data_IF_147048781356
#
_entry.id   IF_147048781356
#
_cell.length_a   1.000
_cell.length_b   1.000
_cell.length_c   1.000
_cell.angle_alpha   90.00
_cell.angle_beta   90.00
_cell.angle_gamma   90.00
#
_symmetry.space_group_name_H-M   'P 1'
#
loop_
_entity.id
_entity.type
_entity.pdbx_description
1 polymer ?
#
# COMPACT_ATOMS: atom_id res chain seq x y z
N UNK A 1 1.57 20.57 -12.27
CA UNK A 1 2.46 19.90 -13.07
C UNK A 1 2.01 18.38 -13.80
N UNK A 2 0.87 18.37 -13.93
CA UNK A 2 0.31 17.01 -14.41
C UNK A 2 -0.57 17.68 -15.76
N UNK A 3 -0.19 17.51 -16.82
CA UNK A 3 -0.71 17.81 -18.07
C UNK A 3 -2.43 16.97 -18.50
N UNK A 4 -2.55 15.78 -17.76
CA UNK A 4 -3.56 14.99 -17.94
C UNK A 4 -4.71 15.55 -17.93
N UNK A 5 -6.06 14.94 -18.97
CA UNK A 5 -7.31 15.61 -18.56
C UNK A 5 -7.49 15.16 -17.40
N UNK A 6 -8.94 16.05 -16.84
CA UNK A 6 -9.82 15.69 -15.66
C UNK A 6 -10.22 14.37 -15.95
N UNK A 7 -10.81 14.10 -17.25
CA UNK A 7 -11.46 12.53 -17.02
C UNK A 7 -10.85 11.35 -17.59
N UNK A 8 -9.37 11.52 -17.31
CA UNK A 8 -8.29 10.18 -17.19
C UNK A 8 -7.67 10.67 -15.25
N UNK A 9 -8.05 11.54 -15.04
CA UNK A 9 -7.41 11.86 -13.54
C UNK A 9 -8.91 10.99 -12.93
N UNK A 10 -9.65 11.85 -13.28
CA UNK A 10 -11.15 11.11 -12.10
C UNK A 10 -11.26 9.24 -12.76
N UNK A 11 -10.12 9.17 -13.78
CA UNK A 11 -10.34 7.14 -13.78
C UNK A 11 -9.63 6.63 -12.78
N UNK A 12 -8.41 7.69 -12.16
CA UNK A 12 -7.87 6.86 -10.90
C UNK A 12 -8.51 6.90 -9.63
N UNK A 13 -8.22 6.10 -8.73
CA UNK A 13 -8.90 6.22 -7.22
C UNK A 13 -7.79 6.46 -5.87
N UNK A 14 -7.15 6.55 -6.36
CA UNK A 14 -5.85 7.41 -5.57
C UNK A 14 -4.83 7.87 -6.19
N UNK A 15 -4.43 9.43 -6.36
CA UNK A 15 -3.35 10.02 -6.85
C UNK A 15 -2.49 10.01 -5.90
N UNK A 16 -1.15 9.88 -5.87
CA UNK A 16 -0.31 9.85 -4.44
C UNK A 16 0.97 10.99 -5.50
N UNK A 17 0.80 12.19 -4.84
CA UNK A 17 1.99 13.39 -5.43
C UNK A 17 3.45 13.13 -4.38
N UNK A 18 4.39 12.00 -5.45
CA UNK A 18 5.41 12.06 -4.84
C UNK A 18 6.52 13.18 -4.90
N UNK A 19 7.33 13.54 -4.22
CA UNK A 19 8.55 15.18 -4.21
C UNK A 19 9.64 14.27 -3.74
N UNK A 20 10.40 14.79 -5.00
CA UNK A 20 12.19 14.41 -4.13
C UNK A 20 12.42 15.38 -3.55
N UNK A 21 12.57 15.58 -1.91
CA UNK A 21 12.84 16.09 -0.88
C UNK A 21 14.57 16.22 -0.31
N UNK A 22 15.05 17.46 -1.31
CA UNK A 22 16.48 17.42 -0.76
C UNK A 22 17.06 17.33 0.55
N UNK A 23 17.06 16.99 1.64
CA UNK A 23 17.16 17.09 3.28
C UNK A 23 18.29 16.11 3.63
N UNK A 24 19.45 16.53 4.49
CA UNK A 24 20.59 15.17 4.76
C UNK A 24 20.49 14.61 5.04
N UNK A 25 19.07 14.94 6.30
CA UNK A 25 19.06 13.83 7.15
C UNK A 25 18.33 12.41 6.38
N UNK A 26 17.09 12.49 5.44
CA UNK A 26 16.27 12.00 4.38
C UNK A 26 17.56 11.38 3.48
N UNK A 27 18.48 12.52 3.08
CA UNK A 27 19.38 11.34 2.28
C UNK A 27 20.12 10.35 3.07
N UNK A 28 20.66 11.05 3.88
CA UNK A 28 21.44 10.18 4.69
C UNK A 28 21.04 8.41 4.98
N UNK A 29 19.80 8.76 5.30
CA UNK A 29 18.91 7.80 5.52
C UNK A 29 18.81 6.41 4.05
N UNK A 30 18.14 7.26 3.30
CA UNK A 30 18.17 6.24 1.84
C UNK A 30 19.10 6.08 1.85
N UNK A 31 20.26 6.78 1.77
CA UNK A 31 22.02 6.40 1.50
C UNK A 31 22.39 5.24 1.98
N UNK A 32 22.12 5.26 3.68
CA UNK A 32 22.41 3.90 4.24
C UNK A 32 21.46 2.52 4.42
N UNK A 33 20.12 2.86 3.83
CA UNK A 33 19.45 1.79 3.28
C UNK A 33 19.48 1.16 2.10
N UNK A 34 20.24 1.59 1.34
CA UNK A 34 21.05 1.60 -0.28
C UNK A 34 21.87 0.79 -0.04
N UNK A 35 23.06 1.20 0.74
CA UNK A 35 24.33 0.78 0.68
C UNK A 35 23.84 -0.57 1.49
N UNK A 36 23.00 -0.33 2.83
CA UNK A 36 22.99 -1.69 3.35
C UNK A 36 21.83 -2.61 2.53
N UNK A 37 21.18 -2.87 1.35
CA UNK A 37 20.15 -3.83 0.31
C UNK A 37 21.65 -4.03 -0.38
N UNK A 38 22.71 -3.11 -0.66
CA UNK A 38 23.62 -3.73 -1.92
C UNK A 38 25.14 -4.80 -1.33
N UNK A 39 25.15 -4.67 0.07
CA UNK A 39 25.93 -5.43 0.77
C UNK A 39 25.33 -6.94 0.77
N UNK A 40 24.10 -6.80 1.33
CA UNK A 40 23.00 -8.41 1.39
C UNK A 40 23.55 -9.06 -0.11
N UNK A 41 23.09 -7.96 -1.10
CA UNK A 41 22.84 -8.84 -2.50
C UNK A 41 24.05 -9.22 -2.82
N UNK A 42 25.37 -8.59 -2.05
CA UNK A 42 26.99 -9.34 -2.48
C UNK A 42 27.21 -10.76 -1.47
N UNK A 43 26.39 -10.64 -0.02
CA UNK A 43 26.78 -12.13 0.39
C UNK A 43 25.84 -13.56 -0.11
N UNK A 44 24.57 -12.75 -0.28
CA UNK A 44 23.63 -14.12 -1.18
C UNK A 44 23.67 -14.52 -1.86
N UNK A 45 24.48 -14.13 -2.94
CA UNK A 45 24.66 -14.16 -4.45
C UNK A 45 26.66 -14.94 -4.77
N UNK A 46 27.29 -15.80 -4.12
CA UNK A 46 28.49 -15.71 -5.02
C UNK A 46 28.55 -16.53 -6.52
N UNK A 47 27.38 -16.60 -7.05
CA UNK A 47 26.88 -16.40 -8.39
C UNK A 47 26.06 -16.32 -9.28
N UNK A 48 26.05 -15.18 -9.64
CA UNK A 48 25.24 -14.57 -11.04
C UNK A 48 25.70 -12.85 -11.11
N UNK A 49 25.95 -12.36 -11.66
CA UNK A 49 25.83 -10.83 -11.95
C UNK A 49 25.17 -10.95 -13.45
N UNK A 50 23.85 -9.88 -12.90
CA UNK A 50 23.44 -9.38 -14.42
C UNK A 50 22.26 -8.77 -13.54
N UNK A 51 21.69 -7.94 -14.50
CA UNK A 51 20.44 -6.99 -15.01
C UNK A 51 19.29 -8.22 -14.71
N UNK A 52 19.48 -9.41 -16.01
CA UNK A 52 18.56 -10.04 -16.44
C UNK A 52 17.91 -10.51 -15.63
N UNK A 53 17.91 -10.61 -14.34
CA UNK A 53 16.93 -11.17 -13.38
C UNK A 53 15.51 -10.57 -12.62
N UNK A 54 15.47 -9.29 -13.62
CA UNK A 54 14.19 -8.68 -13.20
C UNK A 54 12.55 -9.45 -13.41
N UNK A 55 13.15 -9.92 -14.52
CA UNK A 55 12.19 -10.57 -15.24
C UNK A 55 12.14 -12.22 -14.91
N UNK A 56 13.45 -12.67 -15.11
CA UNK A 56 13.37 -14.15 -14.67
C UNK A 56 12.65 -14.68 -13.45
N UNK A 57 12.83 -13.78 -12.65
CA UNK A 57 12.55 -13.86 -10.67
C UNK A 57 10.93 -14.40 -10.18
N UNK A 58 9.84 -14.02 -11.37
CA UNK A 58 8.65 -14.60 -11.36
C UNK A 58 8.10 -15.70 -11.79
N UNK A 59 8.73 -16.36 -12.97
CA UNK A 59 8.81 -17.53 -13.91
C UNK A 59 9.44 -18.85 -13.13
N UNK A 60 10.63 -18.58 -12.45
CA UNK A 60 11.50 -19.49 -11.97
C UNK A 60 10.91 -19.76 -10.53
N UNK A 61 10.27 -18.77 -10.01
CA UNK A 61 9.84 -18.44 -8.35
C UNK A 61 8.55 -19.97 -8.80
N UNK A 62 7.60 -19.49 -9.59
CA UNK A 62 6.48 -20.48 -10.47
C UNK A 62 7.32 -22.39 -10.02
N UNK A 63 7.88 -22.16 -10.41
CA UNK A 63 8.71 -23.88 -10.71
C UNK A 63 9.15 -24.41 -9.27
N UNK A 64 9.75 -23.56 -8.52
CA UNK A 64 10.14 -24.14 -7.18
C UNK A 64 8.98 -23.78 -6.31
N UNK A 65 7.66 -23.39 -5.82
CA UNK A 65 6.13 -23.15 -5.88
C UNK A 65 6.04 -24.44 -6.06
N UNK A 66 5.69 -25.13 -7.37
CA UNK A 66 5.28 -26.91 -6.96
C UNK A 66 5.43 -27.70 -6.50
N UNK A 67 7.06 -27.71 -6.86
CA UNK A 67 7.69 -28.83 -5.99
C UNK A 67 8.35 -28.79 -4.36
N UNK A 68 7.84 -27.79 -3.57
CA UNK A 68 7.77 -27.21 -2.23
C UNK A 68 6.50 -27.28 -1.41
N UNK A 69 5.15 -27.77 -2.12
CA UNK A 69 3.70 -27.55 -1.64
C UNK A 69 3.72 -29.30 -0.62
N UNK A 70 4.44 -30.39 -0.86
CA UNK A 70 4.27 -31.35 -0.12
C UNK A 70 4.72 -31.45 1.00
N UNK A 71 5.62 -30.46 1.80
CA UNK A 71 5.91 -30.69 2.95
C UNK A 71 6.41 -29.08 3.54
N UNK A 72 6.10 -28.82 5.05
CA UNK A 72 6.90 -27.50 5.73
C UNK A 72 5.59 -26.36 6.00
N UNK A 73 5.77 -25.99 6.90
CA UNK A 73 4.60 -24.77 7.79
C UNK A 73 5.62 -23.57 6.66
N UNK A 74 4.77 -22.35 6.36
CA UNK A 74 5.26 -21.61 6.33
C UNK A 74 6.21 -20.80 7.08
N UNK A 75 7.43 -20.56 7.17
CA UNK A 75 7.96 -19.64 8.22
C UNK A 75 7.35 -17.90 8.15
N UNK A 76 6.62 -17.46 8.95
CA UNK A 76 5.67 -16.62 8.96
C UNK A 76 6.57 -15.30 8.95
N UNK A 77 7.93 -15.21 9.52
CA UNK A 77 8.81 -14.21 9.55
C UNK A 77 10.34 -14.52 8.97
N UNK A 78 10.85 -13.14 8.30
CA UNK A 78 12.26 -13.03 7.83
C UNK A 78 12.86 -12.97 9.08
N UNK A 79 13.88 -13.74 9.51
CA UNK A 79 14.89 -13.79 10.38
C UNK A 79 15.92 -12.41 9.97
N UNK A 80 15.18 -11.36 9.91
CA UNK A 80 15.92 -9.92 9.81
C UNK A 80 17.40 -9.49 10.31
N UNK A 81 18.34 -8.78 10.12
CA UNK A 81 19.65 -8.65 10.80
C UNK A 81 19.33 -7.74 11.51
N UNK A 82 19.56 -7.75 12.78
CA UNK A 82 19.41 -6.35 14.05
C UNK A 82 19.63 -5.07 13.44
N UNK A 83 18.30 -3.88 13.33
CA UNK A 83 18.88 -2.21 13.11
C UNK A 83 20.06 -2.29 13.10
N UNK A 84 20.89 -1.27 12.33
CA UNK A 84 22.11 -0.27 12.92
C UNK A 84 21.89 0.19 14.53
N UNK A 85 20.98 0.59 15.16
CA UNK A 85 20.67 0.87 16.50
C UNK A 85 19.99 -0.15 17.34
N UNK A 86 20.12 -1.35 17.58
CA UNK A 86 20.00 -1.95 18.65
C UNK A 86 18.55 -2.22 18.51
N UNK A 87 17.56 -1.19 17.89
CA UNK A 87 16.22 -1.28 17.56
C UNK A 87 15.82 -3.17 17.19
N UNK A 88 15.06 -3.63 18.19
CA UNK A 88 14.38 -5.06 17.27
C UNK A 88 14.13 -4.70 16.13
N UNK A 89 14.53 -5.99 15.83
CA UNK A 89 14.35 -6.00 13.48
C UNK A 89 12.89 -6.10 13.53
N UNK A 90 12.44 -5.07 12.66
CA UNK A 90 11.06 -5.43 12.10
C UNK A 90 10.67 -6.68 11.80
N UNK A 91 9.44 -7.18 12.47
CA UNK A 91 9.08 -8.17 12.33
C UNK A 91 8.26 -8.36 10.70
N UNK A 92 8.79 -8.61 9.95
CA UNK A 92 9.06 -8.51 8.30
C UNK A 92 8.42 -9.78 8.11
N UNK A 93 7.20 -9.72 7.46
CA UNK A 93 6.26 -11.22 7.15
C UNK A 93 7.25 -11.97 5.83
N UNK A 94 7.81 -13.00 5.54
CA UNK A 94 7.77 -13.75 4.61
C UNK A 94 6.86 -13.70 3.33
N UNK A 95 7.28 -13.08 1.82
CA UNK A 95 6.34 -13.36 1.34
C UNK A 95 5.48 -13.61 0.38
N UNK A 96 6.08 -14.97 1.09
CA UNK A 96 4.96 -16.81 1.07
C UNK A 96 4.17 -17.04 1.63
N UNK A 97 4.17 -15.97 2.83
CA UNK A 97 3.50 -16.40 4.09
C UNK A 97 2.27 -14.97 3.36
N UNK A 98 2.86 -13.47 3.30
CA UNK A 98 1.58 -12.74 2.68
C UNK A 98 1.02 -13.55 1.34
N UNK A 99 1.70 -13.98 0.10
CA UNK A 99 0.94 -14.05 -0.68
C UNK A 99 -0.39 -14.74 -0.19
N UNK A 100 -0.32 -15.67 0.28
CA UNK A 100 -1.36 -17.01 0.93
C UNK A 100 -2.82 -16.33 1.84
N UNK A 101 -2.26 -14.86 2.53
CA UNK A 101 -3.01 -14.33 3.41
C UNK A 101 -3.85 -13.77 2.51
N UNK A 102 -3.13 -12.38 1.51
CA UNK A 102 -4.12 -11.89 0.56
C UNK A 102 -4.78 -12.86 -0.67
N UNK A 103 -4.71 -14.11 -1.02
CA UNK A 103 -5.46 -14.94 -1.24
C UNK A 103 -6.74 -15.44 -0.49
N UNK A 104 -6.39 -15.62 0.68
CA UNK A 104 -7.43 -15.47 1.49
C UNK A 104 -8.32 -14.53 1.82
N UNK A 105 -7.81 -13.16 2.06
CA UNK A 105 -8.65 -11.95 2.31
C UNK A 105 -9.53 -11.76 1.19
N UNK A 106 -9.00 -11.96 -0.13
CA UNK A 106 -9.57 -11.77 -1.45
C UNK A 106 -10.86 -12.76 -1.41
N UNK A 107 -11.28 -13.73 -0.56
CA UNK A 107 -12.51 -14.52 -0.94
C UNK A 107 -13.34 -14.00 -0.22
N UNK A 108 -12.98 -12.91 0.78
CA UNK A 108 -13.81 -12.57 1.51
C UNK A 108 -14.47 -11.39 0.94
N UNK A 109 -16.06 -11.33 1.20
CA UNK A 109 -17.15 -10.14 0.47
C UNK A 109 -17.71 -9.65 1.67
N UNK A 110 -17.43 -8.78 2.36
CA UNK A 110 -17.66 -8.01 3.84
C UNK A 110 -19.02 -6.86 2.97
N UNK A 111 -20.00 -6.96 3.79
CA UNK A 111 -21.09 -6.28 3.00
C UNK A 111 -20.60 -4.97 4.18
N UNK A 112 -21.46 -3.68 3.73
CA UNK A 112 -21.39 -2.10 4.00
C UNK A 112 -22.84 -2.19 5.46
N UNK A 113 -22.02 -1.98 6.42
CA UNK A 113 -22.80 -2.01 7.61
C UNK A 113 -23.63 -0.68 7.68
N UNK A 114 -24.74 -0.07 8.08
CA UNK A 114 -26.08 0.91 8.08
C UNK A 114 -25.35 2.06 8.59
N UNK A 115 -24.05 1.84 9.50
CA UNK A 115 -23.60 3.19 10.20
C UNK A 115 -22.74 3.13 9.47
N UNK A 116 -21.79 2.06 8.98
CA UNK A 116 -20.70 2.61 7.95
C UNK A 116 -20.76 3.48 7.05
N UNK A 117 -22.18 2.65 5.93
CA UNK A 117 -22.99 3.52 4.81
C UNK A 117 -22.95 5.00 5.07
N UNK A 118 -23.66 5.70 6.75
CA UNK A 118 -24.00 7.12 7.06
C UNK A 118 -22.69 7.34 6.79
N UNK A 119 -21.61 7.12 7.33
CA UNK A 119 -20.41 7.81 7.73
C UNK A 119 -19.67 7.72 6.70
N UNK A 120 -19.67 7.06 5.17
CA UNK A 120 -18.83 6.94 4.33
C UNK A 120 -20.16 8.42 3.37
N UNK A 121 -20.89 8.69 3.77
CA UNK A 121 -21.93 9.26 2.87
C UNK A 121 -21.21 11.18 3.51
N UNK A 122 -21.05 11.68 4.77
CA UNK A 122 -20.54 12.01 5.48
C UNK A 122 -18.97 12.75 5.16
N UNK A 123 -18.45 11.53 5.20
CA UNK A 123 -16.97 11.97 4.88
C UNK A 123 -16.79 12.59 3.12
N UNK A 124 -17.73 11.66 2.32
CA UNK A 124 -18.01 12.45 1.06
C UNK A 124 -18.23 13.94 0.80
N UNK A 125 -18.93 13.84 1.72
CA UNK A 125 -19.27 15.86 1.43
C UNK A 125 -18.16 16.42 2.10
N UNK A 126 -17.71 15.89 3.21
CA UNK A 126 -16.78 16.56 3.97
C UNK A 126 -15.49 17.05 2.24
N UNK A 127 -15.08 15.18 2.12
CA UNK A 127 -14.40 15.88 1.26
C UNK A 127 -14.71 16.56 0.24
N UNK A 128 -15.86 16.31 -0.54
CA UNK A 128 -16.55 17.45 -1.88
C UNK A 128 -16.74 18.89 -1.52
N UNK A 129 -16.31 19.31 0.12
CA UNK A 129 -16.94 20.42 0.31
C UNK A 129 -15.47 20.85 0.29
N UNK A 130 -14.14 20.27 1.06
CA UNK A 130 -12.63 20.59 1.00
C UNK A 130 -12.01 20.94 -0.63
N UNK A 131 -12.62 19.93 -1.29
CA UNK A 131 -11.67 20.25 -2.79
C UNK A 131 -12.67 20.82 -3.65
N UNK A 132 -14.14 21.54 -3.35
CA UNK A 132 -14.58 22.47 -4.04
C UNK A 132 -14.58 24.04 -3.77
N UNK A 133 -14.11 24.14 -2.86
CA UNK A 133 -13.91 25.72 -2.40
C UNK A 133 -12.78 26.22 -3.00
N UNK A 134 -11.68 25.24 -3.51
CA UNK A 134 -10.51 26.10 -3.98
C UNK A 134 -9.12 26.78 -3.01
N UNK A 135 -10.01 26.77 -1.89
CA UNK A 135 -9.12 27.46 -0.71
C UNK A 135 -9.50 27.06 0.41
N UNK A 136 -8.54 26.69 1.66
CA UNK A 136 -8.58 25.72 2.79
C UNK A 136 -8.59 27.55 3.58
N UNK A 137 -9.76 27.50 4.81
CA UNK A 137 -9.20 28.37 5.51
C UNK A 137 -8.10 28.54 6.16
N UNK A 138 -7.47 30.04 6.42
CA UNK A 138 -6.07 29.56 6.67
C UNK A 138 -4.51 29.34 6.16
N UNK A 139 -4.73 28.57 4.64
CA UNK A 139 -2.89 28.49 4.33
C UNK A 139 -3.17 29.04 2.72
N UNK A 140 -1.80 29.55 2.25
CA UNK A 140 -1.53 30.55 1.53
C UNK A 140 -1.60 29.19 0.07
N UNK A 141 -1.39 27.92 0.29
CA UNK A 141 -1.55 27.40 -0.56
C UNK A 141 -2.46 26.36 -1.76
N UNK A 142 -2.47 27.12 -2.86
CA UNK A 142 -3.14 26.35 -4.14
C UNK A 142 -3.10 24.91 -3.74
N UNK A 143 -4.17 24.33 -3.10
CA UNK A 143 -4.53 22.61 -3.09
C UNK A 143 -4.83 22.46 -4.81
N UNK A 144 -4.58 21.26 -5.32
CA UNK A 144 -4.78 20.94 -6.48
C UNK A 144 -6.02 20.62 -6.33
N UNK A 145 -6.84 21.30 -7.48
CA UNK A 145 -8.19 21.62 -7.84
C UNK A 145 -8.33 19.85 -8.54
N UNK A 146 -8.76 18.69 -7.25
CA UNK A 146 -8.83 17.53 -7.90
C UNK A 146 -10.54 17.39 -7.63
N UNK A 147 -11.05 17.01 -8.79
CA UNK A 147 -12.79 16.99 -9.18
C UNK A 147 -12.94 15.84 -8.70
N UNK A 148 -13.93 15.82 -7.15
CA UNK A 148 -14.65 14.97 -6.68
C UNK A 148 -15.65 14.53 -7.15
N UNK A 149 -15.89 13.66 -7.99
CA UNK A 149 -17.08 12.74 -8.53
C UNK A 149 -17.85 11.92 -8.03
N UNK A 150 -18.64 11.31 -8.12
CA UNK A 150 -19.17 10.08 -8.11
C UNK A 150 -18.40 8.92 -7.54
N UNK A 151 -17.10 8.97 -8.47
CA UNK A 151 -16.63 8.04 -8.94
C UNK A 151 -15.47 7.88 -7.38
N UNK A 152 -15.46 9.00 -6.87
CA UNK A 152 -14.11 8.82 -5.28
C UNK A 152 -15.55 8.55 -4.27
N UNK A 153 -16.36 8.56 -4.08
CA UNK A 153 -17.69 7.80 -3.52
C UNK A 153 -17.65 6.24 -3.33
N UNK A 154 -17.34 5.74 -4.79
CA UNK A 154 -17.35 4.20 -4.84
C UNK A 154 -15.79 3.38 -5.11
N UNK A 155 -14.54 4.74 -5.16
CA UNK A 155 -13.45 4.54 -4.51
C UNK A 155 -12.96 4.04 -2.58
N UNK A 156 -13.94 5.06 -2.17
CA UNK A 156 -13.92 5.22 -0.89
C UNK A 156 -14.78 3.71 -0.16
N UNK A 157 -15.80 3.50 -0.73
CA UNK A 157 -16.41 2.41 -0.29
C UNK A 157 -15.41 0.82 -0.83
N UNK A 158 -15.12 1.06 -1.84
CA UNK A 158 -13.64 -0.54 -1.93
C UNK A 158 -12.57 -0.15 -1.59
N UNK A 159 -11.71 0.89 -1.08
CA UNK A 159 -10.80 1.08 0.14
C UNK A 159 -11.29 0.29 1.37
N UNK A 160 -12.59 0.79 1.72
CA UNK A 160 -13.04 0.33 2.84
C UNK A 160 -13.45 -0.60 3.36
N UNK A 161 -13.68 -1.46 2.24
CA UNK A 161 -13.81 -2.82 2.25
C UNK A 161 -12.56 -3.58 2.11
N UNK A 162 -12.00 -3.18 1.04
CA UNK A 162 -10.45 -3.64 1.25
C UNK A 162 -9.55 -4.21 2.65
N UNK A 163 -9.91 -2.29 3.09
CA UNK A 163 -9.46 -2.74 4.32
C UNK A 163 -10.52 -3.89 5.25
N UNK A 164 -11.61 -4.19 5.65
CA UNK A 164 -11.79 -5.02 6.56
C UNK A 164 -12.05 -6.65 5.81
N UNK A 165 -11.63 -6.42 4.67
CA UNK A 165 -10.76 -7.68 4.04
C UNK A 165 -9.13 -8.11 4.56
N UNK A 166 -8.55 -6.79 4.64
CA UNK A 166 -7.43 -7.08 5.19
C UNK A 166 -6.99 -7.65 6.85
N UNK A 167 -8.03 -7.34 7.72
CA UNK A 167 -8.42 -7.36 9.02
C UNK A 167 -9.73 -8.65 9.00
N UNK A 168 -9.57 -9.50 8.04
CA UNK A 168 -10.48 -10.50 7.46
C UNK A 168 -11.53 -10.66 8.07
N UNK A 169 -12.20 -9.63 8.52
CA UNK A 169 -13.90 -9.17 8.46
C UNK A 169 -14.39 -10.09 7.26
N UNK A 170 -14.93 -10.83 8.00
CA UNK A 170 -16.16 -11.49 7.04
C UNK A 170 -17.54 -11.14 6.63
N UNK A 171 -18.48 -10.57 7.90
CA UNK A 171 -19.64 -10.37 7.77
C UNK A 171 -19.83 -8.38 7.16
N UNK A 172 -19.24 -7.90 8.11
CA UNK A 172 -19.43 -6.56 8.10
C UNK A 172 -18.18 -5.46 7.79
N UNK A 173 -18.38 -4.47 7.36
CA UNK A 173 -17.20 -3.24 7.28
C UNK A 173 -18.11 -2.29 7.97
N UNK A 174 -17.01 -1.73 9.17
CA UNK A 174 -16.79 -0.47 10.32
C UNK A 174 -16.71 0.45 10.09
N UNK A 175 -17.22 1.09 10.54
CA UNK A 175 -16.82 2.84 10.50
C UNK A 175 -15.41 2.90 10.78
N UNK A 176 -14.94 2.15 11.65
CA UNK A 176 -13.18 2.23 11.34
C UNK A 176 -12.57 1.89 10.38
N UNK A 177 -13.39 0.92 9.42
CA UNK A 177 -12.64 0.89 8.20
C UNK A 177 -12.52 2.02 7.21
N UNK A 178 -13.55 2.96 7.43
CA UNK A 178 -14.22 3.99 6.40
C UNK A 178 -13.17 4.87 6.76
N UNK A 179 -12.83 5.49 7.93
CA UNK A 179 -12.16 6.02 8.51
C UNK A 179 -10.82 5.85 8.46
N UNK A 180 -10.08 4.48 8.33
CA UNK A 180 -8.74 4.23 7.91
C UNK A 180 -8.61 4.05 6.50
N UNK A 181 -9.68 4.57 5.45
CA UNK A 181 -10.13 4.80 4.43
C UNK A 181 -10.05 6.39 3.81
N UNK A 182 -10.28 6.76 4.64
CA UNK A 182 -10.10 8.28 4.20
C UNK A 182 -9.12 9.10 4.74
N UNK A 183 -8.64 8.63 5.64
CA UNK A 183 -6.92 8.92 6.06
C UNK A 183 -6.21 8.87 5.05
#
# INVERSE_FOLDING_TARGET
NIGLPDSLLSRFDLIYIVRDLTTEEIDRRIATQVLRQAQLRREGDGRRRGVEQVHSSILERRQDADTRRTQEATEVFEKTLPGPEGEAAPEVLTVDFLRKYLRYCRRLTPVLSAAAQQHVAEKYVDMRMRYSTGYSEGSNEQKPRLAVTTRTLEALIRLATAHAKLKLRKDEVLEEDVDAAYQ
#
